data_IF_978799296762
#
_entry.id   IF_978799296762
#
_cell.length_a   1.000
_cell.length_b   1.000
_cell.length_c   1.000
_cell.angle_alpha   90.00
_cell.angle_beta   90.00
_cell.angle_gamma   90.00
#
_symmetry.space_group_name_H-M   'P 1'
#
loop_
_entity.id
_entity.type
_entity.pdbx_description
1 polymer ?
#
# COMPACT_ATOMS: atom_id res chain seq x y z
N UNK A 1 59.20 44.71 13.07
CA UNK A 1 60.16 43.17 13.05
C UNK A 1 59.45 42.51 12.09
N UNK A 2 59.97 41.63 10.90
CA UNK A 2 59.61 40.88 9.83
C UNK A 2 60.54 39.39 9.96
N UNK A 3 60.00 38.62 10.32
CA UNK A 3 61.22 37.12 10.26
C UNK A 3 61.02 36.85 8.44
N UNK A 4 62.08 36.25 8.54
CA UNK A 4 62.30 35.77 6.85
C UNK A 4 61.31 34.55 6.47
N UNK A 5 61.73 34.13 5.46
CA UNK A 5 60.58 32.84 4.50
C UNK A 5 61.77 31.76 4.86
N UNK A 6 61.36 30.91 4.85
CA UNK A 6 62.49 29.81 4.95
C UNK A 6 61.65 29.46 3.62
N UNK A 7 62.78 28.81 2.38
CA UNK A 7 62.78 27.88 1.08
C UNK A 7 63.56 26.87 1.07
N UNK A 8 63.08 25.41 1.43
CA UNK A 8 63.72 24.11 0.76
C UNK A 8 63.50 23.63 -0.58
N UNK A 9 64.32 23.15 -1.19
CA UNK A 9 64.71 22.74 -2.33
C UNK A 9 63.44 20.97 -3.01
N UNK A 10 63.26 21.32 -4.64
CA UNK A 10 62.61 20.36 -5.28
C UNK A 10 63.00 18.97 -5.20
N UNK A 11 62.25 17.88 -4.65
CA UNK A 11 63.04 16.76 -4.59
C UNK A 11 61.80 15.72 -4.91
N UNK A 12 62.20 14.84 -5.98
CA UNK A 12 61.41 13.40 -6.37
C UNK A 12 60.24 13.35 -6.97
N UNK A 13 60.17 12.62 -8.32
CA UNK A 13 58.97 12.60 -9.13
C UNK A 13 58.18 10.97 -8.87
N UNK A 14 57.29 11.64 -8.11
CA UNK A 14 56.25 10.20 -7.52
C UNK A 14 55.27 10.07 -8.29
N UNK A 15 54.60 9.06 -9.68
CA UNK A 15 53.96 9.09 -10.45
C UNK A 15 52.48 8.91 -9.42
N UNK A 16 51.61 9.23 -10.48
CA UNK A 16 50.12 10.00 -10.40
C UNK A 16 49.38 8.23 -9.69
N UNK A 17 49.09 8.16 -8.88
CA UNK A 17 47.66 7.38 -7.98
C UNK A 17 46.42 8.35 -7.87
N UNK A 18 45.54 8.05 -8.66
CA UNK A 18 43.83 8.42 -8.33
C UNK A 18 43.71 8.28 -6.91
N UNK A 19 43.50 9.29 -5.67
CA UNK A 19 42.92 9.14 -4.64
C UNK A 19 41.12 9.13 -5.06
N UNK A 20 40.74 7.36 -4.38
CA UNK A 20 39.18 7.46 -4.59
C UNK A 20 39.18 6.09 -3.62
N UNK A 21 40.20 5.77 -2.41
CA UNK A 21 39.49 5.05 -1.74
C UNK A 21 39.16 5.51 -0.38
N UNK A 22 38.02 5.63 -0.16
CA UNK A 22 37.65 5.63 1.10
C UNK A 22 37.36 4.89 2.01
N UNK A 23 38.35 4.75 3.11
CA UNK A 23 38.85 3.66 3.81
C UNK A 23 37.16 3.61 5.15
N UNK A 24 36.32 3.16 4.45
CA UNK A 24 35.51 2.14 5.48
C UNK A 24 36.07 1.51 5.80
N UNK A 25 36.13 1.44 7.62
CA UNK A 25 36.77 0.90 8.47
C UNK A 25 36.35 -0.82 7.75
N UNK A 26 37.65 -1.79 7.63
CA UNK A 26 37.63 -2.95 7.79
C UNK A 26 38.00 -2.94 9.41
N UNK A 27 37.14 -4.01 9.99
CA UNK A 27 37.84 -4.21 10.57
C UNK A 27 39.00 -4.72 11.45
N UNK A 28 40.44 -4.13 11.31
CA UNK A 28 41.72 -4.48 12.01
C UNK A 28 41.53 -4.25 13.27
N UNK A 29 41.33 -5.56 13.80
CA UNK A 29 41.83 -6.31 15.37
C UNK A 29 42.75 -5.17 15.91
N UNK A 30 42.55 -4.32 16.12
CA UNK A 30 43.80 -3.33 17.26
C UNK A 30 43.29 -4.33 18.20
N UNK A 31 44.29 -5.91 18.85
CA UNK A 31 44.61 -6.57 20.17
C UNK A 31 44.70 -4.84 21.07
N UNK A 32 44.09 -5.08 22.25
CA UNK A 32 44.64 -3.84 23.33
C UNK A 32 43.99 -3.12 23.56
N UNK A 33 42.46 -3.03 23.80
CA UNK A 33 41.70 -2.19 24.98
C UNK A 33 40.19 -3.17 24.83
N UNK A 34 40.30 -3.53 25.67
CA UNK A 34 39.33 -4.71 26.35
C UNK A 34 38.46 -3.86 27.56
N UNK A 35 37.74 -2.61 27.42
CA UNK A 35 37.11 -1.79 28.22
C UNK A 35 35.85 -1.93 27.79
N UNK A 36 34.72 -2.86 28.49
CA UNK A 36 33.38 -2.43 27.54
C UNK A 36 32.44 -0.80 28.23
N UNK A 37 32.48 -0.19 27.85
CA UNK A 37 32.53 1.35 28.43
C UNK A 37 31.59 2.33 27.11
N UNK A 38 31.04 1.37 26.41
CA UNK A 38 30.08 1.77 25.42
C UNK A 38 28.50 1.63 25.79
N UNK A 39 27.80 2.31 25.82
CA UNK A 39 26.46 1.54 26.22
C UNK A 39 26.39 0.53 25.45
N UNK A 40 25.83 -0.70 26.25
CA UNK A 40 24.96 -1.67 25.32
C UNK A 40 23.89 -1.27 24.19
N UNK A 41 23.57 -1.23 23.16
CA UNK A 41 22.91 -0.57 22.28
C UNK A 41 21.48 -2.35 22.50
N UNK A 42 20.65 -1.79 23.04
CA UNK A 42 19.60 -3.47 22.79
C UNK A 42 18.92 -2.89 21.68
N UNK A 43 18.55 -3.84 20.70
CA UNK A 43 17.41 -4.04 19.63
C UNK A 43 16.14 -4.04 20.30
N UNK A 44 14.78 -3.63 19.65
CA UNK A 44 13.74 -4.32 19.93
C UNK A 44 13.38 -5.94 19.67
N UNK A 45 13.16 -6.49 20.38
CA UNK A 45 12.91 -7.62 20.30
C UNK A 45 11.46 -8.41 19.63
N UNK A 46 10.43 -6.64 19.51
CA UNK A 46 9.83 -6.56 18.80
C UNK A 46 9.33 -7.38 17.46
N UNK A 47 8.61 -8.98 17.17
CA UNK A 47 8.30 -9.34 16.33
C UNK A 47 9.19 -10.13 15.34
N UNK A 48 10.33 -9.90 15.52
CA UNK A 48 11.32 -11.20 15.03
C UNK A 48 10.84 -12.65 15.80
N UNK A 49 10.40 -13.18 14.79
CA UNK A 49 10.48 -14.75 14.82
C UNK A 49 11.59 -15.38 15.21
N UNK A 50 11.82 -16.26 15.88
CA UNK A 50 13.28 -16.89 16.39
C UNK A 50 13.90 -17.20 15.07
N UNK A 51 15.30 -16.75 14.93
CA UNK A 51 16.03 -17.36 13.85
C UNK A 51 16.01 -18.75 13.82
N UNK A 52 15.02 -19.59 13.00
CA UNK A 52 15.64 -20.96 13.10
C UNK A 52 17.21 -21.74 12.92
N UNK A 53 17.50 -20.31 12.02
CA UNK A 53 18.90 -20.90 12.00
C UNK A 53 20.02 -20.21 12.96
N UNK A 54 19.25 -19.79 13.92
CA UNK A 54 20.23 -19.81 15.42
C UNK A 54 19.92 -21.18 16.51
N UNK A 55 19.02 -21.78 15.70
CA UNK A 55 18.65 -23.04 16.58
C UNK A 55 19.24 -24.43 15.94
N UNK A 56 19.50 -24.21 15.01
CA UNK A 56 19.71 -25.25 14.16
C UNK A 56 21.53 -25.12 13.88
N UNK A 57 22.03 -23.78 13.61
CA UNK A 57 23.38 -23.97 13.57
C UNK A 57 24.07 -23.56 15.13
N UNK A 58 23.46 -22.98 15.69
CA UNK A 58 24.14 -22.80 17.45
C UNK A 58 23.77 -21.22 17.00
N UNK A 59 24.30 -20.49 18.70
CA UNK A 59 25.08 -19.22 18.33
C UNK A 59 26.55 -18.50 17.25
N UNK A 60 26.42 -17.56 16.83
CA UNK A 60 27.75 -17.04 16.13
C UNK A 60 28.34 -17.04 16.61
N UNK A 61 29.28 -18.48 16.70
CA UNK A 61 30.64 -18.86 17.24
C UNK A 61 31.70 -17.70 16.60
N UNK A 62 31.61 -16.81 17.06
CA UNK A 62 32.74 -15.94 16.07
C UNK A 62 34.32 -16.72 16.26
N UNK A 63 34.94 -17.35 15.25
CA UNK A 63 36.25 -18.27 15.30
C UNK A 63 37.59 -17.14 16.45
N UNK A 64 37.56 -17.30 17.23
CA UNK A 64 38.71 -16.69 18.07
C UNK A 64 40.47 -17.07 17.32
N UNK A 65 41.24 -16.71 17.10
CA UNK A 65 42.06 -17.01 16.57
C UNK A 65 42.16 -18.23 15.47
N UNK A 66 42.07 -17.97 14.26
CA UNK A 66 42.41 -18.31 13.12
C UNK A 66 43.75 -18.15 12.87
N UNK A 67 44.85 -19.34 12.90
CA UNK A 67 46.09 -18.75 12.49
C UNK A 67 46.62 -18.26 11.14
N UNK A 68 47.14 -16.95 11.49
CA UNK A 68 47.07 -16.45 10.29
C UNK A 68 48.51 -16.65 9.70
N UNK A 69 48.64 -17.93 8.87
CA UNK A 69 49.37 -18.23 7.69
C UNK A 69 49.24 -16.96 6.79
N UNK A 70 50.42 -16.46 6.39
CA UNK A 70 50.13 -15.46 5.09
C UNK A 70 50.06 -16.24 3.45
N UNK A 71 49.15 -16.41 3.36
CA UNK A 71 48.41 -16.74 2.38
C UNK A 71 49.12 -16.22 0.80
N UNK A 72 49.97 -16.17 0.38
CA UNK A 72 50.62 -16.08 -1.19
C UNK A 72 49.60 -15.23 -2.05
N UNK A 73 49.38 -13.47 -2.03
CA UNK A 73 47.94 -12.92 -2.79
C UNK A 73 48.45 -13.22 -4.11
N UNK A 74 48.03 -14.15 -4.52
CA UNK A 74 47.47 -13.89 -5.92
C UNK A 74 46.71 -12.46 -6.29
N UNK A 75 47.04 -11.88 -7.49
CA UNK A 75 46.71 -10.77 -7.71
C UNK A 75 45.31 -10.81 -8.34
N UNK A 76 44.33 -10.07 -7.19
CA UNK A 76 42.63 -10.41 -7.57
C UNK A 76 42.18 -9.45 -8.87
N UNK A 77 41.98 -11.03 -9.66
CA UNK A 77 41.36 -10.97 -10.95
C UNK A 77 40.81 -9.75 -10.82
N UNK A 78 40.59 -8.66 -11.87
CA UNK A 78 39.31 -7.37 -12.01
C UNK A 78 37.81 -7.82 -11.85
N UNK A 79 36.98 -7.54 -11.07
CA UNK A 79 36.02 -8.38 -10.97
C UNK A 79 34.93 -7.09 -11.14
N UNK A 80 34.00 -6.71 -12.63
CA UNK A 80 33.52 -5.39 -12.58
C UNK A 80 32.55 -5.57 -11.87
N UNK A 81 31.36 -6.44 -11.37
CA UNK A 81 30.49 -6.49 -10.38
C UNK A 81 31.32 -6.15 -8.98
N UNK A 82 32.13 -6.32 -8.38
CA UNK A 82 33.11 -5.88 -7.16
C UNK A 82 33.18 -4.35 -7.31
N UNK A 83 33.95 -4.10 -8.81
CA UNK A 83 34.09 -2.96 -8.94
C UNK A 83 32.84 -1.97 -8.71
N UNK A 84 31.84 -2.36 -9.38
CA UNK A 84 30.97 -0.96 -9.17
C UNK A 84 30.14 -1.24 -7.73
N UNK A 85 30.06 -2.48 -7.11
CA UNK A 85 30.06 -2.47 -5.80
C UNK A 85 30.73 -1.49 -4.98
N UNK A 86 32.20 -1.13 -4.95
CA UNK A 86 33.03 -0.49 -4.37
C UNK A 86 33.15 0.89 -4.74
N UNK A 87 32.66 0.98 -6.37
CA UNK A 87 32.46 2.99 -6.71
C UNK A 87 31.03 3.23 -5.64
N UNK A 88 31.42 4.70 -5.34
CA UNK A 88 30.47 5.37 -4.45
C UNK A 88 28.92 4.96 -5.07
N UNK A 89 29.11 6.10 -6.64
CA UNK A 89 27.95 6.34 -7.25
C UNK A 89 27.57 5.05 -7.97
N UNK A 90 27.96 4.57 -8.37
CA UNK A 90 27.14 3.21 -9.29
C UNK A 90 26.80 2.39 -8.39
N UNK A 91 26.68 1.92 -7.30
CA UNK A 91 26.38 1.04 -6.13
C UNK A 91 24.85 1.88 -6.12
N UNK A 92 24.72 2.89 -5.69
CA UNK A 92 23.52 3.33 -5.88
C UNK A 92 22.71 3.27 -6.99
N UNK A 93 23.43 3.50 -8.40
CA UNK A 93 22.71 3.44 -9.47
C UNK A 93 22.68 2.22 -9.71
N UNK A 94 22.97 1.12 -9.43
CA UNK A 94 22.84 -0.25 -9.41
C UNK A 94 21.40 -0.71 -8.41
N UNK A 95 21.41 -0.82 -7.39
CA UNK A 95 20.32 -0.93 -6.43
C UNK A 95 18.60 0.00 -6.39
N UNK A 96 19.24 0.84 -6.99
CA UNK A 96 17.60 1.75 -7.65
C UNK A 96 17.04 1.36 -8.67
N UNK A 97 17.95 0.89 -9.67
CA UNK A 97 17.74 0.16 -10.78
C UNK A 97 17.34 -1.75 -10.71
N UNK A 98 18.33 -2.35 -10.34
CA UNK A 98 17.74 -3.62 -9.69
C UNK A 98 16.06 -3.83 -9.46
N UNK A 99 15.40 -4.79 -9.89
CA UNK A 99 14.45 -5.13 -9.76
C UNK A 99 13.90 -5.94 -8.14
N UNK A 100 13.29 -5.63 -7.62
CA UNK A 100 12.77 -6.04 -6.12
C UNK A 100 12.95 -7.53 -5.96
N UNK A 101 12.92 -8.54 -6.70
CA UNK A 101 13.07 -9.82 -6.19
C UNK A 101 14.85 -10.06 -6.47
N UNK A 102 15.26 -9.59 -7.33
CA UNK A 102 16.76 -10.04 -7.53
C UNK A 102 17.58 -9.03 -6.64
N UNK A 103 17.21 -7.62 -5.73
CA UNK A 103 17.59 -7.06 -5.22
C UNK A 103 17.76 -7.89 -3.89
N UNK A 104 16.79 -8.46 -3.37
CA UNK A 104 16.42 -9.35 -1.95
C UNK A 104 17.74 -10.55 -2.46
N UNK A 105 17.67 -11.03 -3.65
CA UNK A 105 18.45 -12.11 -4.10
C UNK A 105 20.15 -11.57 -3.81
N UNK A 106 20.27 -10.40 -4.11
CA UNK A 106 21.66 -9.94 -3.58
C UNK A 106 21.84 -9.68 -2.29
N UNK A 107 21.24 -9.63 -1.89
CA UNK A 107 21.02 -9.08 -0.32
C UNK A 107 21.02 -10.28 0.39
N UNK A 108 20.80 -11.60 0.14
CA UNK A 108 20.93 -12.88 1.14
C UNK A 108 22.29 -13.47 0.09
N UNK A 109 22.66 -13.14 -1.40
CA UNK A 109 23.74 -14.28 -1.70
C UNK A 109 25.24 -13.44 -1.31
N UNK A 110 25.01 -12.02 -1.43
CA UNK A 110 26.61 -11.59 -1.64
C UNK A 110 26.94 -10.41 -0.81
N UNK A 111 27.89 -11.05 0.66
CA UNK A 111 28.40 -10.43 1.64
C UNK A 111 28.44 -8.66 1.91
N UNK A 112 29.42 -8.31 0.62
CA UNK A 112 29.80 -7.49 0.27
C UNK A 112 29.00 -6.45 -0.18
N UNK A 113 27.43 -6.71 -0.52
CA UNK A 113 26.28 -5.98 -1.40
C UNK A 113 26.06 -5.96 -0.04
N UNK A 114 25.53 -6.76 1.40
CA UNK A 114 24.79 -6.97 2.25
C UNK A 114 25.58 -5.81 3.44
N UNK A 115 26.64 -6.23 3.39
CA UNK A 115 27.18 -4.77 4.20
C UNK A 115 26.91 -3.46 3.86
N UNK A 116 27.46 -3.49 2.55
CA UNK A 116 26.86 -2.12 1.97
C UNK A 116 26.09 -1.51 1.88
N UNK A 117 24.64 -2.38 1.23
CA UNK A 117 23.40 -1.93 1.38
C UNK A 117 23.38 -1.38 3.03
N UNK A 118 23.39 -2.32 3.79
CA UNK A 118 23.58 -2.24 5.57
C UNK A 118 23.68 -0.65 5.86
N UNK A 119 24.74 -0.23 5.36
CA UNK A 119 25.59 0.67 5.41
C UNK A 119 24.84 2.30 4.90
N UNK A 120 23.98 2.11 4.04
CA UNK A 120 23.01 3.17 3.34
C UNK A 120 21.62 2.93 3.34
N UNK A 121 21.31 1.78 3.95
CA UNK A 121 19.73 1.21 4.44
C UNK A 121 18.80 2.02 4.25
N UNK A 122 18.50 3.41 4.86
CA UNK A 122 17.42 3.90 5.29
C UNK A 122 17.39 5.08 3.60
N UNK A 123 18.27 5.54 3.68
CA UNK A 123 18.33 5.90 2.37
C UNK A 123 18.17 5.28 0.71
N UNK A 124 18.51 4.12 0.83
CA UNK A 124 18.49 3.07 -0.09
C UNK A 124 17.15 2.68 -0.87
N UNK A 125 16.54 2.36 0.82
CA UNK A 125 14.83 1.59 1.01
C UNK A 125 14.15 3.31 0.65
N UNK A 126 14.02 4.07 1.13
CA UNK A 126 13.53 5.51 0.87
C UNK A 126 13.02 5.69 -0.85
N UNK A 127 14.94 5.51 -1.28
CA UNK A 127 15.13 6.39 -2.92
C UNK A 127 14.94 5.15 -3.47
N UNK A 128 14.81 4.16 -3.21
CA UNK A 128 14.30 2.99 -3.92
C UNK A 128 12.55 3.04 -4.59
N UNK A 129 11.79 3.39 -3.29
CA UNK A 129 10.55 3.13 -2.80
C UNK A 129 9.74 4.21 -3.52
N UNK A 130 10.09 5.70 -3.36
CA UNK A 130 10.13 6.62 -4.15
C UNK A 130 10.43 6.70 -5.80
N UNK A 131 10.85 5.89 -6.67
CA UNK A 131 11.57 5.64 -7.60
C UNK A 131 10.17 4.69 -8.50
N UNK A 132 10.41 3.46 -7.30
CA UNK A 132 9.29 2.44 -8.12
C UNK A 132 7.51 2.28 -7.75
N UNK A 133 7.62 3.45 -6.82
CA UNK A 133 6.16 3.55 -6.40
C UNK A 133 6.03 4.90 -5.24
N UNK A 134 6.25 6.13 -6.27
CA UNK A 134 6.34 7.39 -5.23
C UNK A 134 4.97 7.51 -4.74
N UNK A 135 3.65 8.12 -5.32
CA UNK A 135 2.38 8.13 -4.76
C UNK A 135 1.93 7.19 -2.76
N UNK A 136 2.41 5.84 -3.55
CA UNK A 136 2.34 4.80 -2.43
C UNK A 136 3.58 4.90 -1.37
N UNK A 137 4.65 5.05 -1.34
CA UNK A 137 5.57 5.57 -0.75
C UNK A 137 5.47 6.65 0.35
N UNK A 138 4.32 7.67 -0.12
CA UNK A 138 4.38 8.88 0.72
C UNK A 138 2.87 8.50 1.77
N UNK A 139 1.70 7.35 1.00
CA UNK A 139 0.57 7.00 1.42
C UNK A 139 1.00 6.10 2.72
N UNK A 140 2.26 5.16 2.28
CA UNK A 140 2.29 3.64 3.38
C UNK A 140 2.98 3.60 3.87
N UNK A 141 3.45 4.90 4.41
CA UNK A 141 4.58 5.29 5.27
C UNK A 141 5.13 4.72 6.05
N UNK A 142 5.67 4.06 6.12
CA UNK A 142 6.54 2.79 7.28
C UNK A 142 5.95 3.05 8.80
N UNK A 143 6.16 4.60 9.32
CA UNK A 143 5.23 4.88 10.78
C UNK A 143 4.16 4.20 10.73
N UNK A 144 3.40 4.08 10.34
CA UNK A 144 2.21 3.28 10.09
C UNK A 144 2.24 1.88 10.45
N UNK A 145 3.08 1.70 9.87
CA UNK A 145 3.45 -0.67 9.70
C UNK A 145 4.67 -1.02 10.34
N UNK A 146 5.18 -0.61 11.45
CA UNK A 146 5.94 -0.89 12.39
C UNK A 146 6.28 -2.41 12.00
N UNK A 147 5.37 -3.13 12.39
CA UNK A 147 5.49 -4.93 12.10
C UNK A 147 6.01 -5.25 11.15
N UNK A 148 6.91 -4.19 9.99
CA UNK A 148 7.65 -4.25 8.26
C UNK A 148 8.97 -3.54 8.57
N UNK A 149 8.83 -3.10 9.70
CA UNK A 149 10.45 -2.48 9.55
C UNK A 149 11.32 -3.59 10.77
N UNK A 150 12.71 -2.53 10.36
CA UNK A 150 13.57 -4.23 11.21
C UNK A 150 14.19 -2.28 12.20
N UNK A 151 15.00 -2.76 13.32
CA UNK A 151 16.27 -2.12 14.06
C UNK A 151 17.15 -1.44 13.00
N UNK A 152 17.81 -0.53 12.81
CA UNK A 152 18.78 -0.02 12.07
C UNK A 152 19.97 -0.95 11.86
N UNK A 153 20.69 -1.72 10.94
CA UNK A 153 21.61 -2.45 10.67
C UNK A 153 22.98 -2.22 11.18
N UNK A 154 23.16 -0.84 10.88
CA UNK A 154 24.26 -0.17 12.01
C UNK A 154 23.61 0.30 13.07
N UNK A 155 22.99 0.34 13.63
CA UNK A 155 22.39 -0.25 15.13
C UNK A 155 22.62 1.50 15.87
N UNK A 156 22.56 2.61 14.77
CA UNK A 156 22.03 3.76 15.10
C UNK A 156 21.35 4.22 15.85
N UNK A 157 21.63 4.75 17.49
CA UNK A 157 20.58 5.48 17.93
C UNK A 157 19.27 6.15 18.01
N UNK A 158 18.42 5.57 18.44
CA UNK A 158 17.22 6.44 18.02
C UNK A 158 17.07 7.78 19.29
N UNK A 159 16.67 8.98 18.86
CA UNK A 159 16.94 10.44 19.08
C UNK A 159 16.71 10.76 20.56
N UNK A 160 18.12 10.87 21.15
CA UNK A 160 18.31 10.92 22.39
C UNK A 160 18.36 9.73 23.32
N UNK A 161 18.42 8.66 23.13
CA UNK A 161 18.62 7.23 23.39
C UNK A 161 19.49 6.26 23.13
N UNK A 162 20.47 6.48 23.52
CA UNK A 162 21.96 6.00 22.95
C UNK A 162 22.06 4.16 22.90
N UNK A 163 21.34 3.88 24.14
CA UNK A 163 21.16 2.69 24.52
C UNK A 163 19.63 1.59 23.39
N UNK A 164 19.67 2.53 22.56
CA UNK A 164 18.38 1.78 21.80
C UNK A 164 18.72 2.12 20.33
N UNK A 165 18.59 0.96 19.43
CA UNK A 165 18.66 1.40 18.12
C UNK A 165 17.39 1.61 17.53
N UNK A 166 17.52 2.48 16.61
CA UNK A 166 16.21 2.99 16.21
C UNK A 166 15.75 1.95 15.15
N UNK A 167 13.96 1.95 14.94
CA UNK A 167 13.64 1.64 13.93
C UNK A 167 13.93 2.07 12.39
N UNK A 168 14.03 1.17 11.40
CA UNK A 168 13.70 1.60 9.78
C UNK A 168 13.52 0.89 8.96
N UNK A 169 12.59 1.38 7.89
CA UNK A 169 11.86 -0.12 6.84
C UNK A 169 13.28 -0.70 6.23
N UNK A 170 12.70 -1.87 6.05
CA UNK A 170 13.58 -2.76 5.43
C UNK A 170 12.85 -3.45 4.03
N UNK A 171 13.04 -4.79 3.58
CA UNK A 171 12.95 -4.94 2.61
C UNK A 171 11.25 -5.71 2.85
N UNK A 172 10.80 -5.73 3.88
CA UNK A 172 9.30 -6.16 4.28
C UNK A 172 8.51 -5.21 4.18
N UNK A 173 8.64 -3.73 4.22
CA UNK A 173 8.06 -2.57 3.86
C UNK A 173 8.19 -2.28 2.18
N UNK A 174 8.97 -2.35 1.74
CA UNK A 174 9.35 -2.60 0.65
C UNK A 174 8.40 -3.32 -0.37
N UNK A 175 8.57 -4.57 0.00
CA UNK A 175 7.45 -5.77 -0.98
C UNK A 175 6.40 -5.54 -0.64
N UNK A 176 5.89 -4.97 0.85
CA UNK A 176 4.19 -4.13 0.99
C UNK A 176 3.76 -3.34 0.12
N UNK A 177 4.50 -2.04 0.08
CA UNK A 177 4.23 -0.80 -0.87
C UNK A 177 4.31 -1.06 -2.05
N UNK A 178 4.76 -2.00 -2.50
CA UNK A 178 4.98 -2.38 -4.18
C UNK A 178 3.66 -3.32 -4.59
N UNK A 179 3.57 -4.22 -3.91
CA UNK A 179 2.06 -4.98 -3.57
C UNK A 179 1.07 -4.71 -3.03
N UNK A 180 0.94 -3.53 -2.73
CA UNK A 180 -0.20 -2.60 -2.27
C UNK A 180 -0.72 -1.92 -3.92
N UNK A 181 0.31 -1.38 -4.09
CA UNK A 181 0.22 -0.55 -5.31
C UNK A 181 -0.04 -1.01 -6.74
N UNK A 182 0.27 -2.35 -6.75
CA UNK A 182 0.35 -3.27 -7.97
C UNK A 182 -1.63 -3.81 -7.45
N UNK A 183 -1.86 -3.67 -6.41
CA UNK A 183 -3.03 -4.42 -6.29
C UNK A 183 -4.52 -3.39 -6.29
N UNK A 184 -3.85 -2.15 -6.08
CA UNK A 184 -5.18 -1.01 -6.35
C UNK A 184 -5.05 -0.73 -7.72
N UNK A 185 -3.87 -0.50 -8.37
CA UNK A 185 -3.74 -0.33 -9.45
C UNK A 185 -4.68 -1.90 -10.64
N UNK A 186 -4.52 -2.39 -10.33
CA UNK A 186 -5.37 -3.66 -10.37
C UNK A 186 -6.51 -3.74 -10.66
N UNK A 187 -7.05 -3.23 -8.94
CA UNK A 187 -8.61 -3.18 -9.10
C UNK A 187 -8.70 -1.85 -9.88
N UNK A 188 -8.65 -0.97 -10.42
CA UNK A 188 -8.63 0.03 -10.81
C UNK A 188 -8.50 0.25 -12.32
N UNK A 189 -7.77 -1.03 -12.73
CA UNK A 189 -7.66 -1.60 -13.96
C UNK A 189 -8.89 -2.09 -14.40
N UNK A 190 -9.17 -3.31 -13.72
CA UNK A 190 -10.47 -4.02 -14.06
C UNK A 190 -11.37 -3.58 -14.27
N UNK A 191 -11.73 -2.51 -13.15
CA UNK A 191 -13.44 -2.37 -13.38
C UNK A 191 -13.23 -0.99 -14.72
N UNK A 192 -11.88 -0.29 -14.97
CA UNK A 192 -11.84 0.25 -16.51
C UNK A 192 -11.92 -0.59 -17.99
N UNK A 193 -11.39 -1.35 -17.56
CA UNK A 193 -11.16 -2.97 -18.83
C UNK A 193 -12.98 -3.05 -19.01
N UNK A 194 -13.66 -3.01 -18.10
CA UNK A 194 -15.22 -3.61 -18.12
C UNK A 194 -16.14 -2.04 -18.24
N UNK A 195 -15.78 -0.45 -18.02
CA UNK A 195 -16.24 0.04 -18.48
C UNK A 195 -16.92 1.04 -17.80
N UNK A 196 -15.99 0.57 -16.15
CA UNK A 196 -16.17 1.39 -14.96
C UNK A 196 -14.96 2.29 -14.45
N UNK A 197 -14.70 3.39 -15.04
CA UNK A 197 -13.88 4.13 -14.87
C UNK A 197 -13.75 4.73 -14.04
N UNK A 198 -13.59 5.41 -13.40
CA UNK A 198 -12.60 6.74 -12.39
C UNK A 198 -11.85 7.35 -12.50
N UNK A 199 -11.73 8.50 -12.06
CA UNK A 199 -10.45 9.44 -12.00
C UNK A 199 -8.86 9.05 -11.27
N UNK A 200 -8.14 9.22 -11.96
CA UNK A 200 -6.58 8.99 -11.64
C UNK A 200 -6.38 9.03 -9.63
N UNK A 201 -6.84 10.07 -9.57
CA UNK A 201 -6.87 10.54 -7.95
C UNK A 201 -7.99 9.16 -7.13
N UNK A 202 -8.22 8.16 -7.85
CA UNK A 202 -8.96 7.46 -7.02
C UNK A 202 -7.90 5.90 -6.27
N UNK A 203 -6.54 6.12 -6.98
CA UNK A 203 -5.33 5.60 -6.83
C UNK A 203 -5.00 6.05 -5.44
N UNK A 204 -5.30 7.08 -4.90
CA UNK A 204 -4.81 7.85 -3.85
C UNK A 204 -5.66 7.71 -2.88
N UNK A 205 -7.23 7.69 -2.79
CA UNK A 205 -8.19 7.42 -2.03
C UNK A 205 -8.04 6.35 -1.78
N UNK A 206 -8.04 5.11 -2.48
CA UNK A 206 -8.11 4.04 -2.75
C UNK A 206 -7.32 3.42 -1.64
N UNK A 207 -6.13 4.09 -1.96
CA UNK A 207 -4.50 3.48 -1.10
C UNK A 207 -4.59 4.00 0.28
N UNK A 208 -5.06 5.10 0.89
CA UNK A 208 -5.57 6.07 1.67
C UNK A 208 -6.64 4.54 2.81
N UNK A 209 -7.54 4.18 2.24
CA UNK A 209 -8.65 3.58 2.67
C UNK A 209 -8.03 2.34 2.93
N UNK A 210 -7.12 1.55 2.02
CA UNK A 210 -6.61 0.02 2.49
C UNK A 210 -5.75 0.63 4.03
N UNK A 211 -5.01 1.85 4.20
CA UNK A 211 -4.73 2.52 5.57
C UNK A 211 -5.69 2.17 6.64
N UNK A 212 -7.14 2.54 6.51
CA UNK A 212 -7.87 2.85 7.60
C UNK A 212 -8.45 1.27 7.44
N UNK A 213 -8.35 0.36 6.45
CA UNK A 213 -9.02 -1.38 6.91
C UNK A 213 -8.15 -1.79 8.16
N UNK A 214 -6.69 -1.14 7.84
CA UNK A 214 -5.52 -1.83 8.43
C UNK A 214 -5.66 -1.61 9.60
N UNK A 215 -6.05 0.00 10.39
CA UNK A 215 -6.57 0.23 11.99
C UNK A 215 -7.91 -0.40 12.45
N UNK A 216 -7.21 -0.81 13.35
CA UNK A 216 -7.84 -2.10 14.16
C UNK A 216 -8.56 -1.30 15.27
N UNK A 217 -8.65 0.24 15.74
CA UNK A 217 -9.40 0.76 16.65
C UNK A 217 -10.22 2.05 15.79
N UNK A 218 -11.23 2.25 16.12
CA UNK A 218 -12.38 2.89 15.65
C UNK A 218 -11.86 4.55 16.08
N UNK A 219 -11.19 4.88 17.40
CA UNK A 219 -10.83 6.16 17.43
C UNK A 219 -9.36 6.26 17.10
N UNK A 220 -8.50 5.33 16.13
CA UNK A 220 -7.68 5.50 15.53
C UNK A 220 -8.24 6.26 13.88
N UNK A 221 -9.02 5.22 13.53
CA UNK A 221 -9.58 5.12 12.24
C UNK A 221 -10.20 6.65 12.30
N UNK A 222 -10.78 7.17 13.03
CA UNK A 222 -12.11 8.52 13.47
C UNK A 222 -10.85 9.46 13.19
N UNK A 223 -9.84 9.45 13.71
CA UNK A 223 -8.51 10.30 14.09
C UNK A 223 -7.54 10.30 12.82
N UNK A 224 -7.76 9.38 11.61
CA UNK A 224 -7.00 9.16 10.36
C UNK A 224 -7.91 10.13 9.13
N UNK A 225 -9.00 9.76 9.57
CA UNK A 225 -10.44 10.47 8.43
C UNK A 225 -10.04 12.05 8.92
N UNK A 226 -10.28 12.33 9.99
CA UNK A 226 -10.79 13.78 10.17
C UNK A 226 -9.73 14.42 9.92
N UNK A 227 -8.19 14.08 9.90
CA UNK A 227 -7.44 15.08 9.22
C UNK A 227 -7.21 15.19 7.62
N UNK A 228 -8.07 16.54 7.64
CA UNK A 228 -7.98 17.37 6.18
C UNK A 228 -6.24 17.11 4.92
N UNK A 229 -5.60 17.32 5.64
CA UNK A 229 -3.88 16.98 5.62
C UNK A 229 -4.36 15.49 4.77
N UNK A 230 -4.50 14.68 5.54
CA UNK A 230 -4.49 13.25 5.12
C UNK A 230 -5.39 13.09 3.89
N UNK A 231 -6.91 13.12 4.18
CA UNK A 231 -7.94 13.06 3.49
C UNK A 231 -8.50 14.49 3.19
N UNK A 232 -8.21 14.63 2.14
CA UNK A 232 -9.02 16.04 1.41
C UNK A 232 -10.40 15.57 0.78
N UNK A 233 -11.24 16.35 0.41
CA UNK A 233 -12.25 16.55 0.48
C UNK A 233 -12.55 16.21 -1.04
N UNK A 234 -11.77 16.01 -1.88
CA UNK A 234 -11.52 15.64 -3.32
C UNK A 234 -11.06 13.89 -3.02
N UNK A 235 -10.56 13.91 -2.07
CA UNK A 235 -10.02 11.98 -1.65
C UNK A 235 -11.88 11.45 -1.23
N UNK A 236 -12.49 11.88 0.02
CA UNK A 236 -14.04 11.71 -0.37
C UNK A 236 -14.75 11.40 -1.19
N UNK A 237 -14.89 12.26 -1.99
CA UNK A 237 -15.80 12.11 -3.06
C UNK A 237 -15.28 11.18 -4.49
N UNK A 238 -14.01 10.84 -4.22
CA UNK A 238 -13.30 9.99 -5.38
C UNK A 238 -13.56 8.90 -4.67
N UNK A 239 -13.20 8.57 -3.94
CA UNK A 239 -13.91 7.10 -2.78
C UNK A 239 -15.28 6.67 -3.21
N UNK A 240 -16.26 7.10 -3.06
CA UNK A 240 -17.47 7.34 -3.19
C UNK A 240 -17.95 7.34 -4.35
N UNK A 241 -17.67 7.56 -5.44
CA UNK A 241 -17.26 7.47 -6.98
C UNK A 241 -16.47 5.69 -7.04
N UNK A 242 -15.73 6.02 -6.47
CA UNK A 242 -15.57 4.12 -6.49
C UNK A 242 -16.64 2.90 -6.06
N UNK A 243 -17.00 3.67 -5.14
CA UNK A 243 -18.21 2.83 -4.67
C UNK A 243 -19.39 2.52 -5.46
N UNK A 244 -19.73 3.39 -5.74
CA UNK A 244 -20.54 3.41 -7.05
C UNK A 244 -20.13 2.87 -8.39
N UNK A 245 -19.01 2.84 -8.57
CA UNK A 245 -18.44 1.95 -9.97
C UNK A 245 -18.41 0.31 -9.48
N UNK A 246 -17.72 0.11 -7.92
CA UNK A 246 -17.69 -1.12 -7.53
C UNK A 246 -19.06 -1.88 -7.74
N UNK A 247 -20.13 -1.36 -7.14
CA UNK A 247 -21.45 -1.60 -6.60
C UNK A 247 -22.18 -2.11 -7.93
N UNK A 248 -21.74 -0.82 -9.27
CA UNK A 248 -22.28 -0.92 -10.49
C UNK A 248 -21.83 -2.54 -11.05
N UNK A 249 -20.54 -2.48 -11.16
CA UNK A 249 -19.65 -3.85 -11.09
C UNK A 249 -20.42 -5.30 -10.78
N UNK A 250 -19.97 -5.19 -9.49
CA UNK A 250 -21.05 -6.10 -8.51
C UNK A 250 -22.35 -6.91 -9.07
N UNK A 251 -22.89 -5.97 -9.15
CA UNK A 251 -24.73 -5.89 -9.24
C UNK A 251 -25.23 -6.08 -10.58
N UNK A 252 -23.92 -6.30 -11.99
CA UNK A 252 -23.97 -6.56 -13.48
C UNK A 252 -24.81 -7.88 -13.57
N UNK A 253 -26.05 -8.27 -13.90
CA UNK A 253 -26.61 -9.20 -14.25
C UNK A 253 -26.11 -10.30 -15.11
N UNK A 254 -25.27 -9.72 -15.86
CA UNK A 254 -24.42 -10.58 -17.20
C UNK A 254 -23.07 -11.11 -16.53
N UNK A 255 -22.29 -10.15 -15.93
CA UNK A 255 -21.22 -9.97 -15.88
C UNK A 255 -20.88 -10.16 -14.15
N UNK A 256 -21.19 -9.52 -13.51
CA UNK A 256 -21.29 -9.85 -12.06
C UNK A 256 -22.21 -11.10 -11.31
N UNK A 257 -22.12 -10.39 -9.70
CA UNK A 257 -23.14 -12.05 -9.00
C UNK A 257 -23.89 -11.71 -8.70
N UNK A 258 -24.80 -10.41 -9.36
CA UNK A 258 -26.04 -9.86 -8.88
C UNK A 258 -26.55 -9.53 -7.45
N UNK A 259 -25.11 -9.17 -6.75
CA UNK A 259 -25.55 -8.61 -5.31
C UNK A 259 -24.97 -7.92 -5.26
N UNK A 260 -26.05 -6.79 -4.79
CA UNK A 260 -25.61 -5.08 -4.36
C UNK A 260 -25.17 -4.66 -2.89
N UNK A 261 -25.04 -5.85 -1.92
CA UNK A 261 -24.11 -5.85 -0.54
C UNK A 261 -22.82 -6.43 -0.96
N UNK A 262 -22.30 -7.32 -2.20
CA UNK A 262 -21.06 -7.64 -2.13
C UNK A 262 -19.73 -6.69 -1.97
N UNK A 263 -20.22 -5.23 -2.38
CA UNK A 263 -19.32 -4.01 -2.30
C UNK A 263 -18.71 -4.05 -0.56
N UNK A 264 -19.84 -3.61 -0.03
CA UNK A 264 -19.50 -3.37 1.29
C UNK A 264 -18.75 -4.73 1.81
N UNK A 265 -19.54 -5.74 2.04
CA UNK A 265 -19.37 -7.00 2.46
C UNK A 265 -17.44 -7.11 2.27
N UNK A 266 -17.18 -6.86 0.81
CA UNK A 266 -15.51 -7.39 0.72
C UNK A 266 -14.76 -6.17 0.61
N UNK A 267 -15.33 -4.71 0.91
CA UNK A 267 -14.68 -3.88 1.58
C UNK A 267 -14.61 -3.50 3.10
N UNK A 268 -15.47 -4.55 4.16
CA UNK A 268 -15.27 -4.61 5.45
C UNK A 268 -13.93 -5.34 5.73
N UNK A 269 -13.24 -6.17 4.70
CA UNK A 269 -12.38 -6.94 4.86
C UNK A 269 -10.68 -6.46 5.84
N UNK A 270 -9.73 -7.25 6.30
CA UNK A 270 -8.63 -6.42 6.66
C UNK A 270 -7.80 -6.18 5.89
N UNK A 271 -8.17 -6.22 4.31
CA UNK A 271 -7.35 -6.02 3.34
C UNK A 271 -8.40 -5.91 2.04
N UNK A 272 -7.63 -5.03 1.06
CA UNK A 272 -7.81 -5.39 -0.51
C UNK A 272 -7.79 -5.75 -1.26
N UNK A 273 -6.68 -7.05 -1.00
CA UNK A 273 -6.26 -7.86 -1.22
C UNK A 273 -7.42 -9.27 -1.52
N UNK A 274 -8.64 -9.16 -0.66
CA UNK A 274 -9.51 -9.67 -0.84
C UNK A 274 -10.29 -9.51 -2.10
N UNK A 275 -10.83 -8.22 -2.00
CA UNK A 275 -11.57 -7.30 -3.31
C UNK A 275 -10.81 -7.66 -4.76
N UNK A 276 -9.57 -8.08 -4.49
CA UNK A 276 -8.48 -7.61 -5.62
C UNK A 276 -8.38 -9.63 -6.17
N UNK A 277 -8.65 -10.45 -5.35
CA UNK A 277 -8.62 -11.61 -5.76
C UNK A 277 -9.87 -12.21 -5.96
N UNK A 278 -11.24 -11.85 -6.04
CA UNK A 278 -12.75 -11.42 -6.16
C UNK A 278 -12.23 -11.26 -7.56
N UNK A 279 -11.97 -9.87 -7.79
CA UNK A 279 -12.27 -9.42 -8.86
C UNK A 279 -11.27 -10.09 -10.11
N UNK A 280 -10.40 -10.75 -10.19
CA UNK A 280 -8.98 -11.09 -10.53
C UNK A 280 -9.52 -12.53 -11.05
N UNK A 281 -10.99 -13.22 -10.21
CA UNK A 281 -11.37 -14.82 -10.38
C UNK A 281 -10.33 -15.68 -9.70
N UNK A 282 -9.34 -15.30 -8.60
CA UNK A 282 -8.59 -16.10 -8.00
C UNK A 282 -9.00 -16.57 -6.56
N UNK A 283 -10.13 -15.81 -6.39
CA UNK A 283 -11.27 -16.27 -5.37
C UNK A 283 -12.09 -16.51 -6.04
N UNK A 284 -13.34 -17.52 -6.40
CA UNK A 284 -14.91 -17.50 -6.55
C UNK A 284 -15.41 -17.51 -5.29
N UNK A 285 -16.44 -17.04 -5.58
CA UNK A 285 -17.70 -17.21 -3.94
C UNK A 285 -18.66 -17.99 -4.39
N UNK A 286 -18.72 -18.94 -3.97
CA UNK A 286 -19.45 -19.61 -3.63
C UNK A 286 -20.62 -19.54 -2.42
N UNK A 287 -21.63 -20.06 -2.10
CA UNK A 287 -22.72 -19.60 -1.00
C UNK A 287 -21.60 -20.01 0.26
N UNK A 288 -20.82 -21.11 0.33
CA UNK A 288 -20.59 -21.58 1.68
C UNK A 288 -19.29 -20.49 1.86
N UNK A 289 -18.10 -20.46 1.30
CA UNK A 289 -17.39 -19.18 1.15
C UNK A 289 -17.75 -18.11 1.12
N UNK A 290 -19.12 -17.24 1.12
CA UNK A 290 -19.24 -16.37 1.09
C UNK A 290 -20.14 -16.51 2.40
N UNK A 291 -20.59 -17.06 3.24
CA UNK A 291 -21.61 -17.15 4.36
C UNK A 291 -20.31 -16.88 5.44
N UNK A 292 -18.69 -17.99 5.03
CA UNK A 292 -18.02 -17.66 5.84
C UNK A 292 -17.31 -16.24 6.20
N UNK A 293 -17.13 -15.82 5.01
CA UNK A 293 -16.78 -14.30 4.80
C UNK A 293 -17.95 -13.46 5.80
N UNK A 294 -18.97 -13.53 5.90
CA UNK A 294 -20.18 -12.80 6.27
C UNK A 294 -20.42 -13.03 7.83
N UNK A 295 -20.34 -14.26 7.93
CA UNK A 295 -20.03 -14.81 9.70
C UNK A 295 -18.90 -13.92 10.38
N UNK A 296 -17.41 -14.22 9.67
CA UNK A 296 -16.47 -13.35 9.97
C UNK A 296 -16.67 -12.04 9.97
N UNK A 297 -17.26 -11.48 9.03
CA UNK A 297 -17.53 -9.76 8.78
C UNK A 297 -18.33 -9.05 10.04
N UNK A 298 -19.84 -9.95 9.88
CA UNK A 298 -21.08 -9.22 10.82
C UNK A 298 -20.92 -9.86 12.29
N UNK A 299 -21.75 -9.10 13.37
CA UNK A 299 -22.22 -9.68 14.29
C UNK A 299 -23.42 -10.41 14.22
N UNK A 300 -23.72 -11.24 14.92
CA UNK A 300 -25.12 -11.93 14.76
C UNK A 300 -26.47 -11.05 14.90
N UNK A 301 -26.18 -9.97 15.45
CA UNK A 301 -26.95 -9.08 16.01
C UNK A 301 -27.46 -8.09 14.78
N UNK A 302 -27.01 -8.23 13.57
CA UNK A 302 -26.83 -7.43 12.22
C UNK A 302 -26.98 -8.57 10.96
N UNK A 303 -27.30 -9.93 11.33
CA UNK A 303 -27.68 -11.13 10.65
C UNK A 303 -29.20 -11.59 10.74
N UNK A 304 -29.53 -11.89 9.37
CA UNK A 304 -31.13 -12.10 9.52
C UNK A 304 -30.89 -13.77 9.56
N UNK A 305 -30.87 -14.42 9.89
CA UNK A 305 -30.91 -15.89 10.07
C UNK A 305 -32.09 -16.61 9.27
N UNK A 306 -33.47 -16.09 10.07
CA UNK A 306 -34.63 -16.29 9.62
C UNK A 306 -34.78 -16.15 7.83
N UNK A 307 -34.42 -14.83 7.35
CA UNK A 307 -34.27 -14.55 5.90
C UNK A 307 -33.05 -15.34 5.51
N UNK A 308 -32.00 -15.85 5.66
CA UNK A 308 -31.16 -16.67 5.48
C UNK A 308 -30.74 -18.15 6.04
N UNK A 309 -31.28 -18.79 6.12
CA UNK A 309 -31.46 -20.12 6.87
C UNK A 309 -29.71 -20.88 6.70
N UNK A 310 -28.97 -21.03 6.11
CA UNK A 310 -27.82 -20.64 5.19
C UNK A 310 -26.84 -19.97 5.82
N UNK A 311 -27.00 -19.33 6.89
CA UNK A 311 -25.92 -18.63 7.84
C UNK A 311 -25.99 -19.11 9.20
N UNK A 312 -27.09 -19.99 9.97
CA UNK A 312 -27.39 -20.78 11.13
C UNK A 312 -26.42 -21.35 11.64
N UNK A 313 -25.86 -20.99 12.87
CA UNK A 313 -24.47 -21.82 13.93
C UNK A 313 -25.19 -23.43 13.79
N UNK A 314 -26.15 -24.15 13.35
CA UNK A 314 -26.51 -25.37 13.32
C UNK A 314 -26.18 -25.58 11.91
N UNK A 315 -25.90 -25.14 10.99
CA UNK A 315 -25.69 -25.49 9.79
C UNK A 315 -24.22 -24.81 9.05
N UNK A 316 -23.26 -23.92 9.48
CA UNK A 316 -22.07 -23.48 9.05
C UNK A 316 -21.07 -24.29 9.92
N UNK A 317 -20.45 -25.80 10.60
CA UNK A 317 -19.30 -25.81 11.07
C UNK A 317 -17.88 -25.43 10.31
N UNK A 318 -17.90 -24.39 9.55
CA UNK A 318 -16.85 -24.16 9.22
C UNK A 318 -15.89 -22.94 9.39
N UNK A 319 -17.14 -21.92 10.56
CA UNK A 319 -16.52 -20.76 10.90
C UNK A 319 -16.54 -21.29 12.57
N UNK A 320 -15.28 -21.05 13.55
CA UNK A 320 -15.28 -21.42 14.66
C UNK A 320 -16.04 -19.93 15.51
N UNK A 321 -16.86 -20.21 16.64
CA UNK A 321 -17.80 -18.92 17.29
C UNK A 321 -16.46 -18.02 17.81
N UNK A 322 -15.20 -17.99 18.02
CA UNK A 322 -14.61 -17.43 18.39
C UNK A 322 -13.75 -16.44 17.20
N UNK A 323 -14.11 -16.50 16.34
CA UNK A 323 -13.99 -16.29 14.74
C UNK A 323 -15.22 -15.41 14.26
N UNK A 324 -16.33 -15.66 14.52
CA UNK A 324 -17.76 -14.72 14.24
C UNK A 324 -16.92 -13.49 14.65
N UNK A 325 -17.83 -12.40 13.99
CA UNK A 325 -18.00 -10.81 13.97
C UNK A 325 -16.69 -9.92 14.36
N UNK A 326 -15.81 -11.31 13.92
CA UNK A 326 -14.43 -10.97 14.35
C UNK A 326 -13.82 -9.49 13.95
N UNK A 327 -14.13 -9.44 12.93
CA UNK A 327 -13.82 -7.98 11.97
C UNK A 327 -14.41 -6.98 12.43
N UNK A 328 -15.69 -6.87 12.75
CA UNK A 328 -16.49 -5.74 13.30
C UNK A 328 -15.97 -5.27 14.77
N UNK A 329 -15.42 -6.12 15.76
CA UNK A 329 -14.55 -5.65 17.01
C UNK A 329 -13.22 -4.68 16.97
N UNK A 330 -12.75 -4.09 18.09
CA UNK A 330 -11.56 -3.32 18.33
C UNK A 330 -10.65 -4.31 18.34
N UNK A 331 -9.44 -4.08 17.76
CA UNK A 331 -8.40 -5.15 17.84
C UNK A 331 -8.53 -6.43 17.02
N UNK A 332 -9.33 -6.48 16.41
CA UNK A 332 -10.32 -7.79 16.14
C UNK A 332 -9.56 -9.22 17.10
N UNK A 333 -10.53 -8.86 18.10
CA UNK A 333 -10.34 -9.80 19.58
C UNK A 333 -11.74 -9.54 20.20
N UNK A 334 -12.15 -10.89 20.60
CA UNK A 334 -13.58 -11.15 21.22
C UNK A 334 -13.95 -9.92 22.23
N UNK A 335 -13.34 -9.37 22.60
CA UNK A 335 -13.23 -8.38 24.18
C UNK A 335 -13.31 -7.53 23.73
N UNK A 336 -13.12 -6.85 22.18
CA UNK A 336 -13.17 -5.23 21.91
C UNK A 336 -14.33 -5.10 21.71
N UNK A 337 -14.19 -3.34 21.55
CA UNK A 337 -15.40 -2.82 21.90
C UNK A 337 -15.92 -2.70 20.21
N UNK A 338 -17.07 -2.47 19.79
CA UNK A 338 -17.57 -2.45 18.68
C UNK A 338 -16.86 -1.47 17.66
N UNK A 339 -16.59 -1.88 16.32
CA UNK A 339 -15.83 -0.76 15.89
C UNK A 339 -16.58 -0.72 14.17
N UNK A 340 -17.28 0.76 13.98
CA UNK A 340 -17.56 0.75 12.50
C UNK A 340 -16.90 0.72 11.41
N UNK A 341 -17.77 -0.21 10.12
CA UNK A 341 -17.43 -0.53 9.38
C UNK A 341 -16.34 0.99 8.47
N UNK A 342 -15.31 0.81 8.11
CA UNK A 342 -14.09 1.86 7.07
C UNK A 342 -14.62 2.53 6.72
N UNK A 343 -16.04 2.08 5.90
CA UNK A 343 -17.03 2.57 4.77
C UNK A 343 -17.89 3.39 5.13
N UNK A 344 -18.50 2.81 5.90
CA UNK A 344 -19.46 4.25 6.70
C UNK A 344 -18.83 4.96 7.16
N UNK A 345 -17.51 4.94 7.78
CA UNK A 345 -16.48 5.95 8.73
C UNK A 345 -16.41 6.78 7.80
N UNK A 346 -16.13 6.70 6.29
CA UNK A 346 -15.54 7.54 5.41
C UNK A 346 -16.96 8.39 4.53
N UNK A 347 -18.30 7.70 4.72
CA UNK A 347 -19.41 8.34 4.14
C UNK A 347 -19.74 9.12 5.52
N UNK A 348 -19.52 8.88 6.51
CA UNK A 348 -19.71 9.62 7.20
C UNK A 348 -18.81 10.94 7.77
N UNK A 349 -17.81 10.88 7.96
CA UNK A 349 -16.84 11.96 7.41
C UNK A 349 -16.92 13.23 6.26
N UNK A 350 -17.93 12.61 5.03
CA UNK A 350 -18.44 13.48 3.91
C UNK A 350 -19.33 14.40 4.17
N UNK A 351 -20.12 13.32 5.42
CA UNK A 351 -21.68 14.13 5.74
C UNK A 351 -20.92 15.27 7.14
N UNK A 352 -20.09 14.75 7.60
CA UNK A 352 -19.52 16.02 8.56
C UNK A 352 -18.81 17.13 7.95
N UNK A 353 -18.79 17.13 6.84
CA UNK A 353 -18.03 18.12 5.66
C UNK A 353 -18.90 18.88 4.80
N UNK A 354 -20.19 18.22 5.13
CA UNK A 354 -21.42 19.05 4.16
C UNK A 354 -20.65 18.95 3.16
N UNK A 355 -20.18 17.83 2.10
CA UNK A 355 -19.70 17.58 0.65
C UNK A 355 -21.16 17.45 -0.28
N UNK A 356 -21.67 16.87 0.47
CA UNK A 356 -23.45 16.66 -0.23
C UNK A 356 -22.93 16.08 -1.31
N UNK A 357 -22.68 14.97 -1.60
CA UNK A 357 -22.02 13.56 -2.36
C UNK A 357 -23.09 12.93 -3.11
N UNK A 358 -24.19 13.20 -2.16
CA UNK A 358 -25.26 12.23 -2.83
C UNK A 358 -26.07 13.37 -4.20
N UNK A 359 -25.91 14.68 -3.99
CA UNK A 359 -25.90 14.99 -5.45
C UNK A 359 -25.22 14.88 -6.60
N UNK A 360 -23.94 14.69 -6.55
CA UNK A 360 -23.42 13.79 -7.13
C UNK A 360 -23.19 11.86 -7.92
N UNK A 361 -24.30 11.60 -7.39
CA UNK A 361 -24.39 10.34 -7.73
C UNK A 361 -24.84 9.65 -9.04
N UNK A 362 -25.46 10.91 -9.72
CA UNK A 362 -26.04 10.19 -11.56
C UNK A 362 -24.94 10.61 -12.56
N UNK A 363 -23.72 12.30 -11.73
CA UNK A 363 -22.74 11.84 -12.62
C UNK A 363 -21.89 11.12 -11.81
N UNK A 364 -21.61 10.30 -11.03
CA UNK A 364 -20.78 9.51 -10.93
C UNK A 364 -21.36 7.69 -11.34
N UNK A 365 -22.81 7.59 -11.84
CA UNK A 365 -23.31 6.70 -12.36
C UNK A 365 -22.66 6.68 -14.20
N UNK A 366 -22.89 8.15 -14.60
CA UNK A 366 -22.45 8.20 -15.65
C UNK A 366 -20.84 8.77 -15.99
N UNK A 367 -19.98 8.99 -15.14
CA UNK A 367 -18.95 9.26 -15.23
C UNK A 367 -17.79 8.14 -16.27
N UNK A 368 -17.04 8.60 -16.93
CA UNK A 368 -16.80 7.54 -18.19
C UNK A 368 -17.40 6.46 -18.80
N UNK A 369 -18.33 6.90 -19.02
CA UNK A 369 -19.55 5.86 -19.76
C UNK A 369 -19.46 6.97 -21.29
N UNK A 370 -19.51 8.25 -21.36
CA UNK A 370 -20.17 9.17 -22.07
C UNK A 370 -18.57 10.07 -22.11
N UNK A 371 -17.98 10.35 -23.39
CA UNK A 371 -17.59 11.92 -23.21
C UNK A 371 -18.11 12.97 -23.28
N UNK A 372 -17.86 14.20 -22.06
CA UNK A 372 -18.80 15.20 -21.89
C UNK A 372 -18.36 16.22 -23.05
N UNK A 373 -17.49 16.23 -23.76
CA UNK A 373 -17.14 16.98 -24.75
C UNK A 373 -17.78 16.99 -26.28
N UNK A 374 -17.97 15.14 -26.45
CA UNK A 374 -18.72 14.98 -27.65
C UNK A 374 -20.24 14.31 -27.87
N UNK A 375 -20.78 13.77 -26.43
CA UNK A 375 -21.50 13.37 -26.02
C UNK A 375 -21.61 12.06 -26.55
N UNK A 376 -20.62 11.39 -26.80
CA UNK A 376 -20.41 10.06 -27.57
C UNK A 376 -20.00 8.91 -26.24
N UNK A 377 -20.36 8.18 -26.69
CA UNK A 377 -20.09 6.56 -25.61
C UNK A 377 -18.38 6.45 -25.94
N UNK A 378 -17.74 6.44 -24.92
CA UNK A 378 -16.21 6.15 -24.53
C UNK A 378 -15.98 4.50 -24.87
N UNK A 379 -15.57 4.35 -25.89
CA UNK A 379 -15.58 2.30 -26.02
C UNK A 379 -15.17 1.60 -25.36
N UNK A 380 -15.64 0.62 -24.86
CA UNK A 380 -15.15 -0.35 -23.56
C UNK A 380 -14.14 -0.81 -24.17
N UNK A 381 -13.18 -1.68 -23.61
CA UNK A 381 -12.28 -2.72 -24.04
C UNK A 381 -13.02 -3.63 -24.18
N UNK A 382 -13.00 -3.92 -25.39
CA UNK A 382 -13.93 -5.50 -25.75
C UNK A 382 -13.56 -6.56 -25.98
N UNK A 383 -12.21 -6.48 -24.88
CA UNK A 383 -11.51 -8.32 -24.73
C UNK A 383 -12.22 -9.00 -23.01
N UNK A 384 -13.28 -8.27 -22.82
CA UNK A 384 -13.54 -8.84 -21.88
C UNK A 384 -15.21 -9.62 -21.97
N UNK A 385 -16.07 -8.45 -23.18
CA UNK A 385 -17.35 -9.06 -23.78
C UNK A 385 -17.00 -9.57 -24.40
N UNK A 386 -17.39 -11.52 -24.58
CA UNK A 386 -17.39 -12.33 -25.42
C UNK A 386 -18.38 -12.02 -26.69
N UNK A 387 -19.46 -11.60 -26.43
CA UNK A 387 -20.58 -11.26 -27.18
C UNK A 387 -19.69 -10.23 -27.86
N UNK A 388 -19.96 -10.33 -29.64
CA UNK A 388 -19.73 -9.94 -30.73
C UNK A 388 -20.68 -9.12 -31.19
N UNK A 389 -22.38 -9.56 -30.63
CA UNK A 389 -23.20 -9.29 -31.16
C UNK A 389 -23.98 -8.10 -30.60
N UNK A 390 -23.21 -7.73 -29.41
CA UNK A 390 -24.04 -6.54 -28.74
C UNK A 390 -23.78 -5.36 -29.35
N UNK A 391 -24.15 -4.36 -30.33
CA UNK A 391 -24.33 -3.50 -30.57
C UNK A 391 -23.81 -2.10 -30.02
N UNK A 392 -23.46 -1.28 -29.19
CA UNK A 392 -23.65 -0.69 -27.94
C UNK A 392 -24.08 0.41 -28.93
N UNK A 393 -25.28 2.15 -28.50
CA UNK A 393 -25.25 2.80 -29.43
C UNK A 393 -24.44 3.32 -29.65
N UNK A 394 -24.19 5.01 -30.32
CA UNK A 394 -23.08 6.11 -30.36
C UNK A 394 -23.32 6.91 -29.47
N UNK A 395 -23.97 7.12 -29.11
CA UNK A 395 -24.61 8.31 -28.26
C UNK A 395 -24.28 7.87 -27.10
N UNK A 396 -24.17 8.12 -25.79
CA UNK A 396 -23.83 8.44 -24.69
C UNK A 396 -24.60 9.08 -23.38
N UNK A 397 -24.82 10.57 -24.02
CA UNK A 397 -25.50 11.34 -23.16
C UNK A 397 -26.98 11.35 -23.92
N UNK A 398 -28.01 11.82 -23.59
CA UNK A 398 -29.07 12.32 -24.42
C UNK A 398 -29.15 13.23 -25.35
N UNK A 399 -29.64 13.77 -26.03
CA UNK A 399 -29.83 15.01 -26.59
C UNK A 399 -30.21 16.34 -25.79
N UNK A 400 -29.66 17.90 -25.55
CA UNK A 400 -30.49 18.35 -25.03
C UNK A 400 -31.76 18.64 -24.80
N UNK A 401 -32.21 18.17 -26.60
CA UNK A 401 -34.13 18.10 -26.63
C UNK A 401 -34.79 17.15 -26.00
N UNK A 402 -33.82 16.17 -25.87
CA UNK A 402 -34.19 14.73 -25.30
C UNK A 402 -34.47 14.68 -23.93
N UNK A 403 -33.28 15.58 -23.51
CA UNK A 403 -32.90 15.83 -22.04
C UNK A 403 -34.28 16.40 -21.61
N UNK A 404 -34.02 17.75 -22.23
CA UNK A 404 -35.37 18.51 -21.87
C UNK A 404 -36.61 17.94 -22.11
N UNK A 405 -36.86 17.51 -22.96
CA UNK A 405 -38.55 16.69 -22.91
C UNK A 405 -38.38 15.34 -21.48
N UNK A 406 -37.40 15.16 -21.45
CA UNK A 406 -37.31 14.18 -20.09
C UNK A 406 -37.66 14.85 -18.84
N UNK A 407 -37.08 15.88 -18.54
CA UNK A 407 -37.11 17.08 -17.54
C UNK A 407 -38.72 17.52 -17.74
N UNK A 408 -39.22 18.05 -18.82
CA UNK A 408 -40.91 18.11 -18.75
C UNK A 408 -41.89 17.26 -18.49
N UNK A 409 -41.50 16.00 -18.96
CA UNK A 409 -42.27 14.52 -18.74
C UNK A 409 -41.77 14.52 -16.96
N UNK A 410 -41.18 14.92 -16.44
CA UNK A 410 -41.08 13.69 -14.86
C UNK A 410 -41.45 15.16 -14.25
N UNK A 411 -41.61 16.19 -14.95
CA UNK A 411 -41.56 17.32 -13.43
C UNK A 411 -43.52 17.41 -14.43
N UNK A 412 -43.96 16.57 -15.21
CA UNK A 412 -45.62 16.33 -15.21
C UNK A 412 -46.11 15.37 -14.71
N UNK A 413 -45.05 14.31 -14.40
CA UNK A 413 -45.43 12.99 -13.79
C UNK A 413 -44.92 12.68 -12.09
N UNK A 414 -44.06 13.71 -12.08
CA UNK A 414 -43.60 13.43 -10.63
C UNK A 414 -43.36 14.78 -9.74
N UNK A 415 -43.60 15.65 -10.96
CA UNK A 415 -43.35 17.15 -9.96
C UNK A 415 -44.34 17.75 -8.91
N UNK A 416 -43.92 17.64 -7.99
CA UNK A 416 -45.36 18.06 -7.27
C UNK A 416 -45.70 19.36 -7.12
N UNK A 417 -47.21 19.46 -7.66
CA UNK A 417 -48.00 20.70 -7.73
C UNK A 417 -48.12 21.92 -6.06
N UNK A 418 -47.08 22.26 -5.96
CA UNK A 418 -46.77 22.98 -4.60
C UNK A 418 -47.42 23.98 -5.11
N UNK A 419 -48.64 24.74 -5.13
CA UNK A 419 -49.74 25.80 -5.70
C UNK A 419 -48.72 27.02 -4.32
N UNK A 420 -47.90 28.24 -5.75
CA UNK A 420 -47.84 29.54 -5.20
C UNK A 420 -45.63 29.45 -5.09
N UNK A 421 -44.99 28.32 -5.25
CA UNK A 421 -43.58 28.99 -5.77
C UNK A 421 -43.23 28.50 -7.53
N UNK A 422 -42.45 29.25 -7.47
CA UNK A 422 -42.28 28.93 -9.30
C UNK A 422 -40.72 27.43 -8.67
N UNK A 423 -40.44 26.83 -10.19
CA UNK A 423 -39.93 25.62 -10.03
C UNK A 423 -38.16 26.09 -10.24
N UNK A 424 -37.42 25.07 -9.30
CA UNK A 424 -36.24 25.52 -9.15
C UNK A 424 -35.18 25.95 -10.58
N UNK A 425 -34.86 27.37 -10.29
CA UNK A 425 -33.91 27.70 -11.30
C UNK A 425 -32.87 26.69 -11.40
N UNK A 426 -32.74 25.75 -12.45
CA UNK A 426 -31.48 25.35 -12.76
C UNK A 426 -30.64 26.04 -13.38
N UNK A 427 -29.42 26.24 -12.50
CA UNK A 427 -28.03 27.17 -13.17
C UNK A 427 -27.75 26.07 -14.99
N UNK A 428 -27.78 26.58 -15.63
CA UNK A 428 -26.92 26.46 -16.88
C UNK A 428 -25.07 26.75 -16.90
#
# INVERSE_FOLDING_TARGET
>A
MATPINIDPPGGKGKNKRAAEDDLPIPVANENSVKDTGPRIVSRHHNRRTNIATEFWGPEVYPETIPTTPAATSPRRFNVYKAILRHKDLFFQLVLRTPYKELVQLYAIDKEFHYRFNHYNTYLIHEYVRRHAPLAAHIFSWVLFPNVCISDPMLRPMDGREWLARDVPGFRWVGMVLSRQKIVRSILTMLSMEGHRVPAACEAALMKFWCLMGMNRAMVRAAFLRDRKIWTDGDLINFQLFLVKLDMRLSDPILGNGTCQLGPMLLSQKSLSTLWKVLSGKLKLNYDTASDMILRTYVAEELNFNANPTLDEEVNDNVPVDEEGLLSLEGWNQHGARMPHAIDMVIAESIMRELHVEQYYLDFVLYGTADPKTGKNIPIPVQLRRDKEVKLPSEGMPTKETMENLIKMMDKTFGTMVPGRPSAKHRT
#
